data_IF_069783866196
#
_entry.id   IF_069783866196
#
_cell.length_a   1.000
_cell.length_b   1.000
_cell.length_c   1.000
_cell.angle_alpha   90.00
_cell.angle_beta   90.00
_cell.angle_gamma   90.00
#
_symmetry.space_group_name_H-M   'P 1'
#
loop_
_entity.id
_entity.type
_entity.pdbx_description
1 polymer ?
#
# COMPACT_ATOMS: atom_id res chain seq x y z
N UNK A 1 46.87 13.30 -86.29
CA UNK A 1 46.41 11.73 -86.13
C UNK A 1 46.89 11.63 -84.76
N UNK A 2 47.87 11.23 -83.98
CA UNK A 2 48.35 11.26 -82.71
C UNK A 2 47.79 12.48 -81.89
N UNK A 3 47.92 13.50 -81.89
CA UNK A 3 47.55 14.37 -80.90
C UNK A 3 46.45 14.43 -81.20
N UNK A 4 45.47 14.11 -81.84
CA UNK A 4 43.93 14.01 -81.63
C UNK A 4 43.53 13.00 -80.89
N UNK A 5 44.05 11.39 -81.30
CA UNK A 5 43.99 10.32 -80.41
C UNK A 5 43.92 11.05 -78.99
N UNK A 6 45.12 11.45 -78.70
CA UNK A 6 45.43 11.96 -77.06
C UNK A 6 44.18 13.10 -76.64
N UNK A 7 43.92 14.01 -77.09
CA UNK A 7 42.80 14.68 -76.93
C UNK A 7 41.30 13.72 -76.53
N UNK A 8 40.88 13.13 -77.32
CA UNK A 8 39.80 12.55 -77.62
C UNK A 8 39.84 11.32 -76.05
N UNK A 9 41.07 10.66 -75.80
CA UNK A 9 40.98 9.91 -74.62
C UNK A 9 40.93 10.79 -73.56
N UNK A 10 41.55 12.04 -73.33
CA UNK A 10 41.33 12.81 -72.50
C UNK A 10 40.00 13.27 -71.72
N UNK A 11 39.05 13.65 -73.30
CA UNK A 11 37.77 14.04 -73.18
C UNK A 11 37.34 12.41 -72.61
N UNK A 12 37.36 11.28 -73.11
CA UNK A 12 36.12 10.14 -72.50
C UNK A 12 36.50 10.26 -71.15
N UNK A 13 38.10 10.72 -70.60
CA UNK A 13 38.31 10.50 -69.16
C UNK A 13 37.61 11.82 -68.30
N UNK A 14 37.78 12.39 -68.90
CA UNK A 14 36.82 13.62 -68.30
C UNK A 14 35.34 13.52 -68.27
N UNK A 15 34.76 12.91 -69.49
CA UNK A 15 33.44 12.61 -68.96
C UNK A 15 33.19 11.61 -68.74
N UNK A 16 34.17 10.68 -67.98
CA UNK A 16 34.01 9.33 -67.10
C UNK A 16 33.87 9.72 -65.44
N UNK A 17 35.24 10.64 -65.71
CA UNK A 17 35.00 11.45 -63.91
C UNK A 17 33.97 12.37 -63.27
N UNK A 18 33.23 13.22 -64.42
CA UNK A 18 32.23 13.31 -64.39
C UNK A 18 30.50 12.69 -64.16
N UNK A 19 30.94 11.22 -64.92
CA UNK A 19 29.96 10.12 -64.92
C UNK A 19 30.12 9.43 -63.65
N UNK A 20 31.01 9.34 -62.82
CA UNK A 20 31.58 8.84 -61.93
C UNK A 20 30.94 9.94 -60.48
N UNK A 21 31.23 10.77 -60.58
CA UNK A 21 31.13 12.24 -59.69
C UNK A 21 28.99 11.91 -59.42
N UNK A 22 28.79 11.98 -60.67
CA UNK A 22 27.34 12.31 -60.83
C UNK A 22 26.73 10.92 -60.32
N UNK A 23 27.23 9.93 -59.93
CA UNK A 23 26.86 8.35 -59.97
C UNK A 23 26.76 8.49 -58.29
N UNK A 24 28.08 9.00 -58.10
CA UNK A 24 28.02 9.05 -56.58
C UNK A 24 27.44 10.31 -55.76
N UNK A 25 26.89 11.00 -56.19
CA UNK A 25 25.91 11.85 -55.84
C UNK A 25 24.56 11.23 -55.78
N UNK A 26 24.45 10.66 -56.80
CA UNK A 26 23.26 10.13 -57.02
C UNK A 26 22.89 8.87 -55.85
N UNK A 27 23.96 7.96 -55.75
CA UNK A 27 23.87 7.08 -54.49
C UNK A 27 23.82 7.47 -53.18
N UNK A 28 24.36 8.84 -52.57
CA UNK A 28 24.17 9.32 -51.45
C UNK A 28 22.76 10.13 -51.88
N UNK A 29 22.13 10.39 -52.69
CA UNK A 29 20.49 10.91 -52.88
C UNK A 29 19.92 10.12 -52.27
N UNK A 30 19.95 8.77 -53.27
CA UNK A 30 19.03 7.46 -53.14
C UNK A 30 19.37 7.05 -51.86
N UNK A 31 20.48 6.74 -51.01
CA UNK A 31 20.58 6.43 -49.72
C UNK A 31 19.90 6.98 -48.59
N UNK A 32 19.64 8.38 -48.68
CA UNK A 32 19.29 9.76 -47.72
C UNK A 32 17.68 9.43 -47.97
N UNK A 33 17.08 9.32 -49.19
CA UNK A 33 15.94 9.21 -49.32
C UNK A 33 15.29 7.87 -48.67
N UNK A 34 15.70 6.42 -48.88
CA UNK A 34 15.69 5.32 -48.34
C UNK A 34 15.84 5.73 -47.15
N UNK A 35 16.87 6.28 -46.03
CA UNK A 35 16.96 6.55 -44.92
C UNK A 35 15.46 6.96 -43.87
N UNK A 36 15.40 8.54 -45.14
CA UNK A 36 14.23 9.25 -44.78
C UNK A 36 12.49 8.08 -44.68
N UNK A 37 12.47 8.10 -45.78
CA UNK A 37 11.27 6.49 -45.63
C UNK A 37 11.24 5.27 -44.77
N UNK A 38 12.77 4.74 -44.32
CA UNK A 38 12.80 4.07 -43.46
C UNK A 38 12.21 4.62 -42.41
N UNK A 39 13.02 5.85 -41.26
CA UNK A 39 12.52 6.39 -40.55
C UNK A 39 10.94 6.71 -40.12
N UNK A 40 10.53 7.67 -41.32
CA UNK A 40 9.49 7.98 -41.32
C UNK A 40 8.16 6.57 -40.91
N UNK A 41 8.58 4.94 -41.58
CA UNK A 41 7.64 4.02 -41.67
C UNK A 41 7.84 3.66 -40.29
N UNK A 42 8.91 3.90 -39.52
CA UNK A 42 9.29 3.40 -38.30
C UNK A 42 8.69 4.05 -36.82
N UNK A 43 8.91 5.58 -37.52
CA UNK A 43 7.79 6.65 -36.13
C UNK A 43 6.68 5.92 -36.36
N UNK A 44 5.97 6.20 -37.52
CA UNK A 44 4.84 5.81 -37.89
C UNK A 44 4.20 4.13 -37.46
N UNK A 45 4.68 3.29 -37.34
CA UNK A 45 4.52 2.39 -36.26
C UNK A 45 4.67 2.46 -35.11
N UNK A 46 5.81 2.74 -34.42
CA UNK A 46 6.20 3.40 -33.10
C UNK A 46 4.40 3.98 -32.45
N UNK A 47 4.22 4.94 -33.27
CA UNK A 47 3.01 6.01 -32.94
C UNK A 47 1.90 4.96 -33.23
N UNK A 48 1.59 4.13 -33.90
CA UNK A 48 0.50 3.44 -33.85
C UNK A 48 0.45 2.26 -32.73
N UNK A 49 1.84 1.90 -32.73
CA UNK A 49 1.70 0.75 -31.49
C UNK A 49 1.32 1.74 -30.04
N UNK A 50 1.89 2.98 -29.99
CA UNK A 50 1.45 3.81 -28.56
C UNK A 50 -0.56 4.15 -29.05
N UNK A 51 -0.58 4.33 -29.55
CA UNK A 51 -2.10 4.72 -29.71
C UNK A 51 -2.91 3.21 -29.39
N UNK A 52 -2.41 2.21 -29.62
CA UNK A 52 -3.07 0.95 -29.20
C UNK A 52 -2.99 0.77 -27.20
N UNK A 53 -1.74 1.06 -27.01
CA UNK A 53 -1.51 0.82 -25.59
C UNK A 53 -2.16 2.07 -24.77
N UNK A 54 -2.67 3.12 -25.14
CA UNK A 54 -2.99 4.40 -25.12
C UNK A 54 -4.50 3.70 -24.83
N UNK A 55 -5.29 3.63 -25.60
CA UNK A 55 -6.71 2.88 -25.99
C UNK A 55 -6.99 1.77 -24.68
N UNK A 56 -5.98 0.61 -24.82
CA UNK A 56 -6.13 -0.09 -23.83
C UNK A 56 -6.12 0.10 -22.30
N UNK A 57 -5.25 1.36 -21.82
CA UNK A 57 -5.01 1.84 -21.02
C UNK A 57 -6.69 2.53 -20.54
N UNK A 58 -6.78 3.40 -21.33
CA UNK A 58 -8.04 4.22 -21.42
C UNK A 58 -9.32 3.14 -20.54
N UNK A 59 -9.42 1.78 -21.71
CA UNK A 59 -10.29 1.22 -21.49
C UNK A 59 -10.23 0.60 -19.67
N UNK A 60 -9.08 -0.16 -19.83
CA UNK A 60 -8.69 -0.10 -18.27
C UNK A 60 -9.20 1.02 -17.10
N UNK A 61 -9.34 2.47 -17.37
CA UNK A 61 -9.48 3.00 -16.17
C UNK A 61 -10.98 3.50 -16.39
N UNK A 62 -11.65 3.36 -17.31
CA UNK A 62 -12.83 3.01 -17.62
C UNK A 62 -13.89 2.16 -17.25
N UNK A 63 -12.93 1.07 -16.46
CA UNK A 63 -13.55 -0.47 -15.76
C UNK A 63 -13.39 0.24 -14.76
N UNK A 64 -12.78 0.70 -14.24
CA UNK A 64 -12.62 0.99 -12.71
C UNK A 64 -13.58 2.29 -11.97
N UNK A 65 -14.12 3.18 -12.89
CA UNK A 65 -14.81 4.12 -12.54
C UNK A 65 -16.15 3.49 -11.83
N UNK A 66 -16.70 3.00 -12.41
CA UNK A 66 -18.09 2.14 -11.91
C UNK A 66 -17.92 1.45 -10.59
N UNK A 67 -16.66 0.96 -10.26
CA UNK A 67 -15.97 0.58 -8.67
C UNK A 67 -15.55 1.41 -7.73
N UNK A 68 -15.09 2.72 -8.47
CA UNK A 68 -15.15 4.04 -7.34
C UNK A 68 -16.00 4.60 -6.85
N UNK A 69 -16.71 4.89 -8.32
CA UNK A 69 -18.08 5.68 -7.65
C UNK A 69 -19.12 4.51 -6.44
N UNK A 70 -19.28 3.52 -6.84
CA UNK A 70 -19.92 2.37 -6.09
C UNK A 70 -19.17 2.57 -4.12
N UNK A 71 -17.94 2.38 -4.46
CA UNK A 71 -17.50 1.97 -3.26
C UNK A 71 -17.24 3.61 -2.50
N UNK A 72 -17.55 4.99 -3.34
CA UNK A 72 -17.63 6.17 -2.78
C UNK A 72 -19.21 6.13 -2.24
N UNK A 73 -20.03 5.80 -2.96
CA UNK A 73 -21.74 5.78 -3.03
C UNK A 73 -21.67 5.16 -1.28
N UNK A 74 -20.90 4.05 -1.11
CA UNK A 74 -21.03 2.77 -0.27
C UNK A 74 -20.90 3.59 1.29
N UNK A 75 -19.73 4.16 1.28
CA UNK A 75 -18.93 5.25 1.96
C UNK A 75 -19.64 5.60 2.42
N UNK A 76 -20.46 7.42 1.67
CA UNK A 76 -21.48 7.92 1.87
C UNK A 76 -22.68 7.67 2.91
N UNK A 77 -23.19 6.46 2.24
CA UNK A 77 -23.96 5.99 3.11
C UNK A 77 -24.02 5.12 4.62
N UNK A 78 -23.00 4.76 4.59
CA UNK A 78 -21.80 4.00 6.02
C UNK A 78 -22.06 5.41 6.83
N UNK A 79 -21.42 6.13 6.60
CA UNK A 79 -21.17 7.91 7.13
C UNK A 79 -22.78 8.37 7.33
N UNK A 80 -23.57 7.77 6.80
CA UNK A 80 -25.04 8.23 7.35
C UNK A 80 -25.88 7.65 8.09
N UNK A 81 -25.54 6.08 8.10
CA UNK A 81 -25.94 5.23 9.29
C UNK A 81 -25.20 5.37 10.14
N UNK A 82 -23.94 5.53 10.12
CA UNK A 82 -23.39 5.66 11.90
C UNK A 82 -23.90 7.29 12.25
N UNK A 83 -23.92 8.17 11.62
CA UNK A 83 -24.23 9.37 12.13
C UNK A 83 -25.78 9.57 12.73
N UNK A 84 -26.68 8.76 12.08
CA UNK A 84 -27.90 8.44 12.55
C UNK A 84 -28.23 7.82 13.52
N UNK A 85 -27.22 6.27 14.21
CA UNK A 85 -26.97 5.38 15.17
C UNK A 85 -26.79 6.48 16.25
N UNK A 86 -25.53 7.47 15.85
CA UNK A 86 -24.87 8.27 17.29
C UNK A 86 -26.21 9.39 17.34
N UNK A 87 -27.04 9.80 16.73
CA UNK A 87 -28.37 10.45 16.93
C UNK A 87 -29.27 9.68 18.06
N UNK A 88 -29.43 8.48 17.83
CA UNK A 88 -30.52 7.21 18.07
C UNK A 88 -29.80 7.17 19.91
N UNK A 89 -28.59 6.88 19.80
CA UNK A 89 -28.19 6.62 20.85
C UNK A 89 -28.48 7.75 22.03
N UNK A 90 -28.06 8.94 21.80
CA UNK A 90 -27.77 9.61 22.32
C UNK A 90 -29.39 10.49 22.92
N UNK A 91 -30.35 10.35 22.12
CA UNK A 91 -31.78 9.74 22.50
C UNK A 91 -31.93 8.72 23.69
N UNK A 92 -31.84 7.78 23.26
CA UNK A 92 -32.05 6.60 24.13
C UNK A 92 -31.29 6.79 25.42
N UNK A 93 -29.81 7.83 25.48
CA UNK A 93 -29.22 8.39 26.93
C UNK A 93 -29.78 9.08 27.49
N UNK A 94 -30.48 10.30 26.68
CA UNK A 94 -31.58 11.40 27.96
C UNK A 94 -32.02 10.90 27.68
N UNK A 95 -33.50 9.25 27.34
CA UNK A 95 -34.36 8.69 27.93
C UNK A 95 -33.93 8.04 29.05
N UNK A 96 -32.45 7.49 29.53
CA UNK A 96 -32.38 6.60 30.37
C UNK A 96 -31.97 7.63 31.69
N UNK A 97 -31.63 8.56 31.71
CA UNK A 97 -31.24 9.55 32.45
C UNK A 97 -32.16 10.00 32.87
N UNK A 98 -33.14 10.44 31.98
CA UNK A 98 -34.58 10.84 32.79
C UNK A 98 -35.42 9.45 33.44
N UNK A 99 -35.41 8.76 33.15
CA UNK A 99 -36.07 7.85 33.83
C UNK A 99 -34.96 7.07 34.92
N UNK A 100 -34.02 7.42 35.30
CA UNK A 100 -33.25 7.21 36.39
C UNK A 100 -33.28 8.57 37.34
N UNK A 101 -33.30 9.44 37.27
CA UNK A 101 -34.24 10.62 37.88
C UNK A 101 -35.21 10.58 38.16
N UNK A 102 -36.46 9.73 37.56
CA UNK A 102 -37.49 9.61 38.28
C UNK A 102 -37.91 8.55 39.04
N UNK A 103 -36.80 7.19 38.61
CA UNK A 103 -36.60 6.34 39.86
C UNK A 103 -35.92 6.77 41.02
N UNK A 104 -35.01 7.35 41.08
CA UNK A 104 -33.95 8.12 42.35
C UNK A 104 -35.31 9.08 43.19
N UNK A 105 -36.14 9.59 42.43
CA UNK A 105 -37.37 10.29 42.89
C UNK A 105 -38.59 9.23 43.72
N UNK A 106 -38.60 8.45 43.09
CA UNK A 106 -39.55 7.51 43.59
C UNK A 106 -38.39 6.46 45.15
N UNK A 107 -37.73 6.68 44.49
CA UNK A 107 -36.87 5.81 45.85
C UNK A 107 -36.67 6.55 46.84
N UNK A 108 -36.40 8.01 46.92
CA UNK A 108 -36.99 9.23 47.70
C UNK A 108 -37.85 9.30 48.82
N UNK A 109 -38.82 8.94 48.09
CA UNK A 109 -40.50 9.07 48.22
C UNK A 109 -40.75 7.95 48.92
N UNK A 110 -40.12 6.56 48.62
CA UNK A 110 -40.29 5.25 49.19
C UNK A 110 -39.86 4.76 50.69
N UNK A 111 -38.53 5.96 50.84
CA UNK A 111 -38.15 6.23 52.39
C UNK A 111 -38.64 6.64 53.39
N UNK A 112 -39.96 7.33 53.09
CA UNK A 112 -41.20 7.81 53.86
C UNK A 112 -42.25 7.11 54.79
N UNK A 113 -41.57 5.59 54.43
CA UNK A 113 -42.53 4.94 55.60
C UNK A 113 -41.75 4.00 56.79
N UNK A 114 -42.05 3.99 57.86
CA UNK A 114 -41.26 3.59 59.20
C UNK A 114 -41.13 2.01 59.46
N UNK A 115 -40.35 1.49 58.60
CA UNK A 115 -40.07 0.25 59.21
C UNK A 115 -38.36 -0.44 59.61
N UNK A 116 -38.51 -0.61 61.04
CA UNK A 116 -37.73 -1.74 61.70
C UNK A 116 -36.32 -1.28 60.91
N UNK A 117 -35.21 -1.57 61.96
CA UNK A 117 -33.98 -1.62 62.36
C UNK A 117 -33.05 -3.05 61.11
N UNK A 118 -32.37 -2.55 61.30
CA UNK A 118 -31.04 -3.51 61.08
C UNK A 118 -31.05 -3.95 59.77
N UNK A 119 -29.75 -3.51 59.23
CA UNK A 119 -28.68 -4.08 58.19
C UNK A 119 -27.71 -3.08 57.74
N UNK A 120 -26.07 -3.70 58.05
CA UNK A 120 -24.66 -3.25 58.09
C UNK A 120 -24.76 -2.80 56.30
N UNK A 121 -24.24 -2.11 56.14
CA UNK A 121 -23.96 -1.11 54.99
C UNK A 121 -22.80 -1.83 54.37
N UNK A 122 -23.09 -2.36 53.37
CA UNK A 122 -21.57 -3.17 52.14
C UNK A 122 -21.21 -1.47 51.68
N UNK A 123 -19.86 -1.10 51.31
CA UNK A 123 -19.02 -0.41 50.98
C UNK A 123 -19.74 -0.10 49.93
N UNK A 124 -19.49 0.96 49.12
CA UNK A 124 -19.43 2.15 48.14
C UNK A 124 -18.84 1.18 47.25
N UNK A 125 -19.44 0.32 45.85
CA UNK A 125 -18.81 0.23 44.90
C UNK A 125 -18.41 1.09 44.10
N UNK A 126 -17.42 2.54 44.64
CA UNK A 126 -16.85 3.49 43.08
C UNK A 126 -15.94 2.48 42.64
N UNK A 127 -15.85 2.55 41.29
CA UNK A 127 -14.98 2.61 40.01
C UNK A 127 -15.30 0.52 39.86
N UNK A 128 -15.93 0.27 39.11
CA UNK A 128 -15.53 -0.73 38.45
C UNK A 128 -14.69 -0.52 37.41
N UNK A 129 -13.57 -0.60 37.40
CA UNK A 129 -12.46 -0.34 37.41
C UNK A 129 -12.27 -1.53 36.36
N UNK A 130 -12.13 -1.91 35.08
CA UNK A 130 -11.70 -3.67 34.93
C UNK A 130 -10.72 -4.58 35.63
N UNK A 131 -11.22 -5.39 36.34
CA UNK A 131 -10.55 -6.17 37.26
C UNK A 131 -8.92 -6.09 36.32
N UNK A 132 -7.74 -5.64 36.14
CA UNK A 132 -6.89 -6.24 34.93
C UNK A 132 -6.44 -7.73 35.63
N UNK A 133 -5.98 -8.86 35.02
CA UNK A 133 -5.59 -9.74 35.23
C UNK A 133 -4.43 -9.89 36.30
N UNK A 134 -4.74 -10.39 37.81
CA UNK A 134 -3.51 -10.01 38.66
C UNK A 134 -2.04 -10.65 37.83
N UNK A 135 -1.31 -9.25 38.27
CA UNK A 135 0.10 -9.40 38.07
C UNK A 135 0.32 -11.31 38.64
N UNK A 136 1.30 -11.75 37.77
CA UNK A 136 2.02 -12.77 38.04
C UNK A 136 2.64 -12.99 39.45
N UNK A 137 2.84 -13.77 40.24
CA UNK A 137 3.55 -13.89 41.14
C UNK A 137 5.03 -14.10 40.75
N UNK A 138 6.01 -13.00 41.57
CA UNK A 138 7.40 -12.91 41.54
C UNK A 138 8.00 -14.33 41.40
N UNK A 139 7.71 -15.70 42.25
CA UNK A 139 8.10 -16.82 41.75
C UNK A 139 7.95 -17.58 40.66
N UNK A 140 8.07 -16.59 39.46
CA UNK A 140 8.05 -17.59 38.08
C UNK A 140 9.54 -18.09 38.10
N UNK A 141 9.96 -19.12 38.28
CA UNK A 141 10.72 -19.56 38.01
C UNK A 141 10.96 -19.93 36.42
N UNK A 142 11.68 -19.81 35.88
CA UNK A 142 11.85 -19.26 34.25
C UNK A 142 11.67 -21.02 34.13
N UNK A 143 10.92 -21.42 33.20
CA UNK A 143 11.37 -22.78 32.83
C UNK A 143 12.20 -23.29 31.97
N UNK A 144 13.18 -22.26 31.65
CA UNK A 144 14.29 -22.45 30.41
C UNK A 144 15.77 -22.08 31.47
N UNK A 145 15.53 -21.97 32.73
CA UNK A 145 16.12 -21.80 33.82
C UNK A 145 17.92 -22.74 33.36
N UNK A 146 17.18 -23.94 33.23
CA UNK A 146 18.23 -25.39 33.17
C UNK A 146 17.99 -26.02 31.42
N UNK A 147 17.63 -24.89 30.91
CA UNK A 147 18.16 -25.66 29.20
C UNK A 147 19.29 -24.77 28.54
N UNK A 148 20.58 -25.34 28.32
CA UNK A 148 21.84 -24.87 27.86
C UNK A 148 20.77 -24.93 26.10
N UNK A 149 21.31 -23.88 25.55
CA UNK A 149 21.27 -23.68 24.40
C UNK A 149 22.81 -23.99 23.70
N UNK A 150 22.90 -24.17 22.49
CA UNK A 150 23.95 -24.05 22.00
C UNK A 150 24.52 -22.94 21.41
N UNK A 151 25.28 -22.06 21.58
CA UNK A 151 25.74 -21.06 21.26
C UNK A 151 25.25 -21.16 19.68
N UNK A 152 24.74 -20.18 18.90
CA UNK A 152 24.50 -20.31 17.34
C UNK A 152 25.68 -20.22 16.55
N UNK A 153 25.68 -21.23 15.65
CA UNK A 153 26.57 -20.43 14.85
C UNK A 153 26.62 -19.46 13.95
N UNK A 154 27.08 -18.30 14.69
CA UNK A 154 27.28 -16.93 14.09
C UNK A 154 27.80 -16.68 12.57
N UNK A 155 28.95 -17.80 12.85
CA UNK A 155 29.85 -17.68 10.88
C UNK A 155 28.76 -18.56 10.09
N UNK A 156 28.20 -19.23 9.80
CA UNK A 156 27.59 -19.51 9.26
C UNK A 156 25.83 -18.79 8.93
N UNK A 157 25.12 -17.86 9.42
CA UNK A 157 24.57 -17.49 8.95
C UNK A 157 24.25 -16.66 7.90
N UNK A 158 23.84 -16.63 6.58
CA UNK A 158 23.53 -16.24 5.26
C UNK A 158 22.19 -15.09 5.30
N UNK A 159 22.07 -14.22 4.73
CA UNK A 159 20.89 -13.57 4.50
C UNK A 159 20.47 -14.26 3.35
N UNK A 160 19.56 -14.67 3.84
CA UNK A 160 18.28 -15.39 3.17
C UNK A 160 17.71 -14.77 1.96
N UNK A 161 16.90 -13.58 2.00
CA UNK A 161 16.00 -12.48 1.58
C UNK A 161 15.85 -11.15 2.26
N UNK A 162 15.72 -10.33 1.43
CA UNK A 162 14.91 -8.97 1.68
C UNK A 162 14.31 -8.37 0.88
N UNK A 163 13.40 -7.84 1.55
CA UNK A 163 11.68 -7.41 1.49
C UNK A 163 11.61 -6.23 1.13
N UNK A 164 11.47 -5.17 0.05
CA UNK A 164 11.71 -4.40 -0.16
C UNK A 164 10.23 -3.41 -0.27
N UNK A 165 9.71 -2.66 0.66
CA UNK A 165 8.08 -2.43 0.51
C UNK A 165 7.81 -1.09 1.65
N UNK A 166 8.41 -1.15 2.89
CA UNK A 166 8.10 0.28 3.34
C UNK A 166 8.89 1.18 2.64
N UNK A 167 8.91 2.53 3.01
CA UNK A 167 9.46 4.05 2.26
C UNK A 167 10.13 4.34 3.57
N UNK A 168 9.70 4.51 4.54
CA UNK A 168 10.35 4.69 6.10
C UNK A 168 11.37 3.63 7.10
N UNK A 169 11.75 3.87 7.93
CA UNK A 169 12.19 3.15 8.99
C UNK A 169 11.43 2.31 9.38
N UNK A 170 11.45 1.18 9.72
CA UNK A 170 10.93 -0.18 10.30
C UNK A 170 11.26 0.31 11.99
N UNK A 171 9.71 0.57 12.19
CA UNK A 171 9.98 0.70 13.77
C UNK A 171 9.82 -0.75 14.75
N UNK A 172 9.09 -1.86 14.24
CA UNK A 172 8.53 -3.16 14.96
C UNK A 172 8.45 -4.37 13.72
N UNK A 173 8.99 -5.64 14.71
CA UNK A 173 8.76 -6.77 13.39
C UNK A 173 8.00 -7.74 14.65
N UNK A 174 7.01 -8.57 14.55
CA UNK A 174 6.68 -9.51 15.41
C UNK A 174 6.22 -10.84 14.36
N UNK A 175 6.47 -11.37 14.85
CA UNK A 175 6.22 -13.37 14.03
C UNK A 175 5.19 -14.19 14.88
N UNK A 176 4.02 -14.33 14.06
CA UNK A 176 2.69 -15.17 14.41
C UNK A 176 3.59 -16.37 15.13
N UNK A 177 3.22 -17.19 16.23
CA UNK A 177 3.72 -18.21 16.89
C UNK A 177 3.20 -19.40 16.18
N UNK A 178 2.16 -19.42 15.73
CA UNK A 178 1.67 -20.60 14.52
C UNK A 178 1.99 -20.68 13.43
N UNK A 179 1.27 -19.61 12.55
CA UNK A 179 1.69 -19.71 11.31
C UNK A 179 2.90 -18.93 10.75
N UNK A 180 3.29 -19.25 9.59
CA UNK A 180 4.61 -18.34 8.98
C UNK A 180 4.19 -17.04 8.80
N UNK A 181 3.90 -15.99 9.38
CA UNK A 181 3.67 -14.65 9.05
C UNK A 181 4.36 -13.64 9.99
N UNK A 182 4.60 -12.75 9.07
CA UNK A 182 5.42 -11.87 9.75
C UNK A 182 5.02 -10.50 9.66
N UNK A 183 4.58 -9.52 10.61
CA UNK A 183 3.76 -8.27 10.61
C UNK A 183 4.98 -7.21 11.32
N UNK A 184 4.97 -6.17 10.22
CA UNK A 184 6.08 -4.97 9.99
C UNK A 184 5.14 -3.33 10.58
N UNK A 185 5.62 -2.86 11.31
CA UNK A 185 5.24 -1.40 11.22
C UNK A 185 6.33 -0.57 10.79
N UNK A 186 5.78 0.78 10.56
CA UNK A 186 6.89 1.85 9.85
C UNK A 186 6.54 2.77 9.72
N UNK A 187 7.66 3.99 10.29
CA UNK A 187 6.99 5.02 10.47
C UNK A 187 6.33 5.74 8.78
N UNK A 188 5.73 5.20 7.87
CA UNK A 188 5.40 5.75 6.29
C UNK A 188 3.61 5.77 6.79
N UNK A 189 3.52 5.51 8.12
CA UNK A 189 1.80 5.49 9.09
C UNK A 189 1.20 3.79 8.39
N UNK A 190 2.05 2.99 7.82
CA UNK A 190 1.73 1.45 7.36
C UNK A 190 1.81 0.75 8.30
N UNK A 191 1.32 -0.44 8.28
CA UNK A 191 1.73 -1.83 8.83
C UNK A 191 1.35 -2.72 7.80
N UNK A 192 2.55 -3.62 7.59
CA UNK A 192 2.04 -4.43 6.65
C UNK A 192 1.98 -6.30 7.25
N UNK A 193 1.77 -7.17 6.41
CA UNK A 193 1.65 -8.59 6.72
C UNK A 193 2.75 -8.81 5.49
N UNK A 194 3.85 -10.14 5.96
CA UNK A 194 4.32 -10.89 5.12
C UNK A 194 3.92 -12.66 5.30
N UNK A 195 3.87 -12.98 4.01
CA UNK A 195 3.94 -14.62 4.46
C UNK A 195 5.31 -14.60 4.01
N UNK A 196 5.88 -16.21 5.09
CA UNK A 196 6.96 -16.39 4.91
C UNK A 196 7.12 -18.21 4.15
N UNK A 197 8.03 -18.56 3.57
CA UNK A 197 8.83 -17.97 3.23
C UNK A 197 9.12 -16.74 1.78
N UNK A 198 8.20 -17.06 1.10
CA UNK A 198 8.24 -16.21 -0.20
C UNK A 198 8.24 -14.84 0.25
N UNK A 199 7.89 -14.08 0.80
CA UNK A 199 8.34 -12.65 1.30
C UNK A 199 6.92 -12.19 0.71
N UNK A 200 5.63 -12.64 -0.06
CA UNK A 200 4.58 -12.01 -0.42
C UNK A 200 3.93 -11.02 0.64
N UNK A 201 3.62 -10.27 0.27
CA UNK A 201 3.00 -8.95 0.90
C UNK A 201 1.18 -9.39 1.17
N UNK A 202 0.87 -10.07 2.13
CA UNK A 202 -0.85 -10.55 2.05
C UNK A 202 -1.65 -9.15 2.61
N UNK A 203 -1.24 -8.28 2.95
CA UNK A 203 -2.01 -7.42 3.82
C UNK A 203 -0.72 -6.15 3.75
N UNK A 204 -1.48 -5.02 3.95
CA UNK A 204 -1.02 -3.31 3.79
C UNK A 204 -2.19 -2.85 4.57
N UNK A 205 -2.01 -2.44 5.62
CA UNK A 205 -3.27 -1.54 6.08
C UNK A 205 -2.88 -0.03 6.54
N UNK A 206 -3.77 0.80 6.16
CA UNK A 206 -3.74 2.41 6.22
C UNK A 206 -4.44 3.06 7.56
N UNK A 207 -4.35 3.85 8.18
CA UNK A 207 -5.35 4.43 9.33
C UNK A 207 -4.67 4.86 10.41
N UNK A 208 -3.56 4.93 10.59
CA UNK A 208 -3.11 5.48 11.65
C UNK A 208 -2.37 6.98 10.96
N UNK A 209 -3.17 8.14 11.40
CA UNK A 209 -2.61 9.43 11.56
C UNK A 209 -1.33 9.77 12.07
N UNK A 210 -0.38 8.82 12.72
CA UNK A 210 0.80 9.13 12.97
C UNK A 210 1.63 8.02 13.19
N UNK A 211 2.73 8.13 13.14
CA UNK A 211 3.86 6.91 12.88
C UNK A 211 3.71 5.98 14.10
N UNK A 212 3.67 4.60 13.36
CA UNK A 212 3.18 3.31 14.44
C UNK A 212 4.23 2.67 14.88
N UNK A 213 4.25 2.95 16.25
CA UNK A 213 5.18 2.56 17.16
C UNK A 213 5.66 1.39 17.55
N UNK A 214 4.35 0.10 17.61
CA UNK A 214 4.43 -1.08 17.88
C UNK A 214 3.54 -1.60 16.89
N UNK A 215 3.65 -3.32 16.02
CA UNK A 215 2.93 -4.65 16.39
C UNK A 215 2.65 -5.52 17.43
#
# INVERSE_FOLDING_TARGET
>A
MYEEVVLLRQEVEKARAVASTAKQSWDKFRKERDFHRMHHRRVVQEKNKLIVDLKRLKRHYEQYEPTLTELRHKYEVAMKEKMLMRLERDRFLAKCENLQKQLNQVNSDAKDEPMATGRDMPENETSRRTKMAPWPSEDRTNPYMNSNFEPARVSEMKKHSAFKGHIGAISRVAFHPKIPVVATACDDHTWKLWSMPEGQLVLSGEGHRDWVSGV
#
